data_IF_966321334612
#
_entry.id   IF_966321334612
#
_cell.length_a   1.000
_cell.length_b   1.000
_cell.length_c   1.000
_cell.angle_alpha   90.00
_cell.angle_beta   90.00
_cell.angle_gamma   90.00
#
_symmetry.space_group_name_H-M   'P 1'
#
loop_
_entity.id
_entity.type
_entity.pdbx_description
1 polymer ?
#
# COMPACT_ATOMS: atom_id res chain seq x y z
N UNK A 1 102.88 36.97 -0.57
CA UNK A 1 104.33 37.41 -1.44
C UNK A 1 104.71 36.05 -2.36
N UNK A 2 104.68 36.40 -3.85
CA UNK A 2 105.74 36.04 -4.92
C UNK A 2 105.87 36.98 -5.88
N UNK A 3 107.07 37.46 -6.07
CA UNK A 3 107.38 38.72 -6.98
C UNK A 3 107.65 37.60 -8.06
N UNK A 4 107.47 37.77 -9.19
CA UNK A 4 108.10 37.56 -10.49
C UNK A 4 107.81 38.69 -12.01
N UNK A 5 108.89 39.66 -12.00
CA UNK A 5 108.85 40.61 -12.94
C UNK A 5 109.77 40.37 -13.92
N UNK A 6 109.42 40.78 -15.45
CA UNK A 6 110.56 41.44 -16.04
C UNK A 6 110.40 39.69 -17.02
N UNK A 7 110.43 40.67 -18.23
CA UNK A 7 111.03 41.41 -19.53
C UNK A 7 110.20 41.03 -21.42
N UNK A 8 109.87 42.11 -21.36
CA UNK A 8 110.08 42.42 -23.07
C UNK A 8 109.56 43.72 -23.27
N UNK A 9 110.18 44.86 -23.58
CA UNK A 9 110.23 45.93 -24.37
C UNK A 9 110.46 45.86 -25.87
N UNK A 10 109.85 46.39 -26.73
CA UNK A 10 110.20 46.54 -28.06
C UNK A 10 108.47 46.36 -29.03
N UNK A 11 109.09 47.61 -29.75
CA UNK A 11 108.78 49.28 -29.42
C UNK A 11 107.78 49.79 -30.40
N UNK A 12 107.06 51.17 -30.39
CA UNK A 12 106.05 51.79 -31.01
C UNK A 12 107.23 52.09 -32.64
N UNK A 13 105.92 51.65 -33.71
CA UNK A 13 105.72 52.36 -35.06
C UNK A 13 104.77 51.81 -35.97
N UNK A 14 103.69 52.01 -36.18
CA UNK A 14 103.13 52.66 -37.61
C UNK A 14 101.83 52.98 -36.93
N UNK A 15 101.59 54.18 -36.87
CA UNK A 15 101.23 55.42 -37.86
C UNK A 15 100.27 54.87 -38.54
N UNK A 16 98.56 55.07 -38.77
CA UNK A 16 97.71 55.97 -39.52
C UNK A 16 97.85 55.39 -40.91
N UNK A 17 96.72 54.69 -41.15
CA UNK A 17 95.87 54.59 -42.05
C UNK A 17 94.88 53.68 -42.65
N UNK A 18 93.71 53.40 -41.01
CA UNK A 18 92.61 52.76 -41.53
C UNK A 18 91.72 53.12 -40.50
N UNK A 19 91.53 54.46 -40.18
CA UNK A 19 90.45 55.16 -39.95
C UNK A 19 89.50 56.17 -40.46
N UNK A 20 88.76 55.19 -41.32
CA UNK A 20 87.84 55.94 -42.69
C UNK A 20 87.24 54.69 -43.35
N UNK A 21 87.27 53.63 -42.78
CA UNK A 21 85.94 52.66 -43.05
C UNK A 21 84.71 52.18 -42.22
N UNK A 22 84.27 53.05 -40.84
CA UNK A 22 83.50 52.67 -40.49
C UNK A 22 82.01 53.74 -40.14
N UNK A 23 81.81 54.25 -40.97
CA UNK A 23 80.74 55.40 -41.90
C UNK A 23 79.86 55.18 -42.98
N UNK A 24 79.51 53.86 -42.90
CA UNK A 24 77.83 53.52 -43.19
C UNK A 24 77.69 53.10 -42.54
N UNK A 25 76.74 53.18 -42.00
CA UNK A 25 75.34 54.25 -42.16
C UNK A 25 74.15 52.98 -42.30
N UNK A 26 74.01 52.24 -41.47
CA UNK A 26 72.59 51.48 -41.60
C UNK A 26 71.46 52.93 -41.27
N UNK A 27 71.86 53.62 -41.56
CA UNK A 27 70.95 54.99 -41.38
C UNK A 27 69.75 54.67 -42.41
N UNK A 28 68.62 53.83 -42.47
CA UNK A 28 67.49 54.30 -43.03
C UNK A 28 67.31 53.54 -44.65
N UNK A 29 68.40 52.41 -44.83
CA UNK A 29 67.43 51.60 -45.90
C UNK A 29 66.89 51.02 -45.68
N UNK A 30 65.14 50.60 -45.76
CA UNK A 30 64.15 50.03 -44.98
C UNK A 30 64.93 48.34 -45.79
N UNK A 31 65.09 48.00 -44.89
CA UNK A 31 65.75 46.73 -45.28
C UNK A 31 64.04 46.00 -45.23
N UNK A 32 63.94 45.12 -46.40
CA UNK A 32 62.47 44.78 -46.92
C UNK A 32 62.59 43.07 -46.35
N UNK A 33 63.47 43.48 -44.68
CA UNK A 33 62.82 42.39 -44.26
C UNK A 33 63.03 42.36 -43.06
N UNK A 34 62.51 41.76 -41.69
CA UNK A 34 62.78 42.31 -40.55
C UNK A 34 64.15 41.60 -39.74
N UNK A 35 64.71 42.37 -39.15
CA UNK A 35 66.14 42.14 -38.61
C UNK A 35 65.97 41.16 -37.52
N UNK A 36 66.71 40.60 -37.75
CA UNK A 36 66.89 38.87 -36.77
C UNK A 36 66.78 39.58 -34.93
N UNK A 37 67.28 41.20 -34.96
CA UNK A 37 67.08 41.73 -33.41
C UNK A 37 66.03 42.09 -33.57
N UNK A 38 64.86 42.22 -34.61
CA UNK A 38 63.29 42.95 -34.61
C UNK A 38 62.72 41.61 -33.45
N UNK A 39 62.97 40.27 -34.77
CA UNK A 39 62.26 38.95 -34.34
C UNK A 39 62.89 38.46 -32.84
N UNK A 40 64.05 38.48 -32.52
CA UNK A 40 65.20 38.40 -31.16
C UNK A 40 64.50 39.17 -30.18
N UNK A 41 64.18 40.15 -30.78
CA UNK A 41 63.42 41.54 -29.46
C UNK A 41 62.11 41.01 -28.74
N UNK A 42 61.04 40.60 -30.40
CA UNK A 42 60.15 40.06 -30.26
C UNK A 42 59.65 38.92 -29.41
N UNK A 43 60.49 38.10 -30.13
CA UNK A 43 60.50 36.41 -28.99
C UNK A 43 60.45 36.44 -27.57
N UNK A 44 61.88 37.80 -27.13
CA UNK A 44 62.48 37.47 -26.12
C UNK A 44 61.46 38.43 -24.93
N UNK A 45 59.96 39.04 -25.23
CA UNK A 45 59.20 39.58 -24.67
C UNK A 45 57.77 38.82 -24.68
N UNK A 46 57.86 37.77 -25.56
CA UNK A 46 56.82 36.50 -25.22
C UNK A 46 57.32 35.30 -24.73
N UNK A 47 58.36 35.04 -24.72
CA UNK A 47 58.92 34.37 -23.80
C UNK A 47 58.44 34.17 -22.22
N UNK A 48 58.21 33.23 -21.32
CA UNK A 48 58.25 33.43 -20.19
C UNK A 48 59.41 34.00 -19.69
N UNK A 49 59.12 35.17 -17.79
CA UNK A 49 59.84 35.77 -17.43
C UNK A 49 61.39 35.07 -16.78
N UNK A 50 60.77 33.19 -16.50
CA UNK A 50 61.87 32.79 -16.00
C UNK A 50 62.53 32.32 -17.22
N UNK A 51 62.54 32.92 -18.42
CA UNK A 51 63.56 32.60 -19.32
C UNK A 51 64.37 33.76 -20.80
N UNK A 52 65.79 33.76 -20.42
CA UNK A 52 66.54 34.63 -21.09
C UNK A 52 67.09 34.06 -22.01
N UNK A 53 66.89 34.63 -23.57
CA UNK A 53 67.39 34.24 -24.61
C UNK A 53 68.18 34.92 -24.94
N UNK A 54 69.60 33.42 -25.13
CA UNK A 54 70.86 33.78 -25.16
C UNK A 54 71.28 33.71 -26.68
N UNK A 55 70.63 33.17 -27.70
CA UNK A 55 71.05 33.17 -29.63
C UNK A 55 69.46 33.38 -30.23
N UNK A 56 69.53 33.81 -31.44
CA UNK A 56 68.74 33.97 -32.17
C UNK A 56 69.29 33.90 -33.39
N UNK A 57 68.63 32.69 -34.27
CA UNK A 57 69.08 32.27 -35.36
C UNK A 57 67.99 32.28 -36.80
N UNK A 58 67.73 32.88 -38.11
CA UNK A 58 66.59 32.75 -38.69
C UNK A 58 68.01 31.43 -39.75
N UNK A 59 66.98 30.32 -39.80
CA UNK A 59 67.41 29.06 -40.62
C UNK A 59 67.22 29.53 -42.17
N UNK A 60 65.79 29.89 -42.11
CA UNK A 60 65.16 30.15 -43.78
C UNK A 60 64.21 31.04 -43.84
N UNK A 61 63.83 32.18 -44.68
CA UNK A 61 62.52 33.00 -44.82
C UNK A 61 62.32 33.25 -46.26
N UNK A 62 60.76 33.70 -46.42
CA UNK A 62 60.41 33.74 -47.71
C UNK A 62 59.56 34.71 -47.09
N UNK A 63 59.67 35.70 -48.44
CA UNK A 63 58.61 37.04 -48.86
C UNK A 63 57.37 36.12 -49.61
N UNK A 64 56.34 36.28 -48.62
CA UNK A 64 54.89 35.95 -49.60
C UNK A 64 54.22 37.61 -50.52
N UNK A 65 54.60 38.23 -49.37
CA UNK A 65 54.28 39.80 -49.64
C UNK A 65 54.46 40.50 -51.22
N UNK A 66 54.42 41.49 -50.99
CA UNK A 66 55.10 42.25 -52.33
C UNK A 66 56.39 43.31 -51.82
N UNK A 67 56.94 43.85 -52.87
CA UNK A 67 58.39 44.93 -52.27
C UNK A 67 58.16 46.08 -51.30
N UNK A 68 56.99 46.45 -51.46
CA UNK A 68 56.22 47.85 -50.62
C UNK A 68 55.65 47.31 -49.78
N UNK A 69 54.45 45.96 -49.72
CA UNK A 69 54.04 45.51 -48.28
C UNK A 69 54.16 43.96 -48.40
N UNK A 70 55.83 43.78 -47.65
CA UNK A 70 56.67 42.83 -47.45
C UNK A 70 55.66 42.00 -45.99
N UNK A 71 55.47 40.77 -46.71
CA UNK A 71 54.81 39.72 -45.75
C UNK A 71 55.93 38.21 -45.76
N UNK A 72 57.01 38.66 -44.37
CA UNK A 72 57.68 37.57 -44.34
C UNK A 72 57.45 36.19 -43.47
N UNK A 73 57.76 34.72 -43.90
CA UNK A 73 57.66 34.03 -43.42
C UNK A 73 58.96 33.06 -42.80
N UNK A 74 59.41 32.99 -41.83
CA UNK A 74 60.95 32.42 -41.38
C UNK A 74 60.78 31.18 -40.63
N UNK A 75 61.40 30.45 -40.74
CA UNK A 75 61.82 29.39 -39.85
C UNK A 75 63.35 29.86 -38.90
N UNK A 76 63.31 29.83 -37.32
CA UNK A 76 63.96 29.89 -36.25
C UNK A 76 64.51 29.27 -35.62
N UNK A 77 65.70 29.41 -34.62
CA UNK A 77 66.09 28.31 -33.79
C UNK A 77 67.03 29.27 -32.85
N UNK A 78 66.48 29.30 -31.34
CA UNK A 78 66.95 29.76 -30.44
C UNK A 78 67.41 29.53 -29.32
N UNK A 79 68.19 29.57 -28.43
CA UNK A 79 68.88 28.88 -27.20
C UNK A 79 68.06 29.88 -25.93
N UNK A 80 67.60 29.40 -25.43
CA UNK A 80 67.15 30.51 -23.93
C UNK A 80 68.05 29.06 -22.38
N UNK A 81 68.26 30.47 -21.63
CA UNK A 81 68.35 29.65 -20.40
C UNK A 81 67.52 30.15 -19.11
N UNK A 82 66.94 28.62 -18.37
CA UNK A 82 66.44 29.59 -17.49
C UNK A 82 66.98 30.22 -16.06
N UNK A 83 66.40 31.22 -16.03
CA UNK A 83 66.89 32.38 -15.00
C UNK A 83 66.85 32.06 -13.42
N UNK A 84 65.85 31.48 -13.07
CA UNK A 84 65.28 30.51 -12.02
C UNK A 84 65.11 29.24 -11.93
N UNK A 85 65.14 28.72 -11.04
CA UNK A 85 65.44 27.09 -10.92
C UNK A 85 63.76 26.79 -10.67
N UNK A 86 63.06 25.83 -11.65
CA UNK A 86 62.09 25.26 -11.80
C UNK A 86 61.79 23.88 -11.10
N UNK A 87 60.20 24.05 -10.61
CA UNK A 87 59.98 22.66 -9.75
C UNK A 87 58.34 22.40 -10.27
N UNK A 88 58.27 20.92 -10.25
CA UNK A 88 56.90 20.57 -10.41
C UNK A 88 56.52 20.03 -9.08
N UNK A 89 55.31 19.92 -8.93
CA UNK A 89 54.32 19.63 -7.58
C UNK A 89 54.37 17.82 -7.50
N UNK A 90 55.07 16.98 -7.19
CA UNK A 90 54.61 15.53 -6.76
C UNK A 90 53.96 14.81 -6.14
N UNK A 91 52.77 15.88 -5.23
CA UNK A 91 51.86 15.49 -4.03
C UNK A 91 51.68 16.39 -2.74
N UNK A 92 50.74 15.89 -2.57
CA UNK A 92 50.45 17.17 -1.33
C UNK A 92 50.32 16.57 0.13
N UNK A 93 50.57 16.99 1.20
CA UNK A 93 50.79 16.58 2.80
C UNK A 93 49.91 17.67 3.69
N UNK A 94 48.92 17.52 4.53
CA UNK A 94 48.00 18.45 5.05
C UNK A 94 47.77 19.75 4.44
N UNK A 95 47.56 19.68 3.13
CA UNK A 95 47.18 20.84 2.78
C UNK A 95 48.75 21.80 2.16
N UNK A 96 50.23 21.35 2.23
CA UNK A 96 51.09 21.92 1.72
C UNK A 96 51.82 20.84 0.37
N UNK A 97 51.85 21.05 -0.93
CA UNK A 97 52.52 20.93 -2.19
C UNK A 97 53.53 20.53 -2.11
N UNK A 98 54.26 19.28 -2.35
CA UNK A 98 55.56 18.85 -2.32
C UNK A 98 56.12 19.06 -3.80
N UNK A 99 57.17 19.73 -3.73
CA UNK A 99 58.26 20.41 -4.94
C UNK A 99 59.24 19.52 -5.08
N UNK A 100 59.02 19.10 -6.19
CA UNK A 100 60.64 18.83 -6.66
C UNK A 100 61.23 19.21 -7.78
N UNK A 101 62.36 19.44 -8.00
CA UNK A 101 63.02 20.38 -8.66
C UNK A 101 63.57 19.73 -9.72
N UNK A 102 63.00 20.17 -11.13
CA UNK A 102 63.22 19.33 -12.30
C UNK A 102 64.31 20.14 -13.07
N UNK A 103 64.21 21.47 -13.39
CA UNK A 103 65.15 22.23 -13.68
C UNK A 103 66.67 23.31 -13.01
N UNK A 104 67.19 23.22 -13.43
CA UNK A 104 68.42 24.04 -12.81
C UNK A 104 68.47 25.40 -13.57
N UNK A 105 69.08 26.57 -12.44
CA UNK A 105 69.15 28.06 -13.07
C UNK A 105 70.16 27.58 -13.90
N UNK A 106 70.26 28.56 -15.43
CA UNK A 106 71.18 28.16 -16.14
C UNK A 106 71.14 26.90 -17.13
N UNK A 107 69.99 26.39 -16.46
CA UNK A 107 69.73 24.95 -18.22
C UNK A 107 69.63 25.47 -19.38
N UNK A 108 70.44 25.43 -20.11
CA UNK A 108 69.57 25.66 -21.68
C UNK A 108 68.67 25.09 -22.10
N UNK A 109 67.90 25.67 -22.48
CA UNK A 109 66.63 25.48 -23.13
C UNK A 109 66.42 25.98 -25.01
N UNK A 110 66.32 24.44 -26.17
CA UNK A 110 66.38 24.83 -27.24
C UNK A 110 64.77 24.80 -27.66
N UNK A 111 64.62 26.14 -28.55
CA UNK A 111 63.27 26.50 -28.80
C UNK A 111 63.33 26.79 -30.44
N UNK A 112 62.58 26.13 -31.25
CA UNK A 112 62.53 26.31 -32.59
C UNK A 112 60.90 26.65 -32.67
N UNK A 113 61.03 27.10 -34.39
CA UNK A 113 59.50 27.20 -34.70
C UNK A 113 59.32 28.38 -35.86
N UNK A 114 58.64 28.94 -36.27
CA UNK A 114 58.00 30.07 -37.47
C UNK A 114 57.80 31.06 -36.80
N UNK A 115 57.74 32.34 -37.57
CA UNK A 115 57.42 33.31 -37.08
C UNK A 115 56.33 34.31 -38.72
N UNK A 116 55.31 34.78 -39.08
CA UNK A 116 55.15 35.79 -39.77
C UNK A 116 55.56 37.33 -39.42
N UNK A 117 56.22 37.85 -40.09
CA UNK A 117 56.08 39.69 -39.88
C UNK A 117 55.81 40.17 -41.31
N UNK A 118 54.79 40.90 -40.99
CA UNK A 118 54.39 42.13 -41.91
C UNK A 118 54.72 44.00 -41.32
N UNK A 119 54.87 44.57 -42.37
CA UNK A 119 55.83 45.87 -42.15
C UNK A 119 54.14 46.91 -42.08
N UNK A 120 53.88 46.80 -40.94
CA UNK A 120 52.77 47.67 -40.70
C UNK A 120 52.87 49.27 -40.15
N UNK A 121 53.41 50.27 -41.24
CA UNK A 121 53.69 51.82 -40.96
C UNK A 121 55.34 51.42 -41.11
N UNK A 122 56.26 52.09 -40.29
CA UNK A 122 57.44 52.14 -39.56
C UNK A 122 57.92 50.79 -39.16
N UNK A 123 56.84 50.02 -38.86
CA UNK A 123 57.41 48.98 -37.44
C UNK A 123 57.40 47.48 -37.90
N UNK A 124 57.64 46.14 -37.91
CA UNK A 124 57.39 45.31 -38.14
C UNK A 124 56.66 44.58 -36.76
N UNK A 125 55.40 44.27 -37.25
CA UNK A 125 54.69 43.25 -36.45
C UNK A 125 54.88 41.76 -36.34
N UNK A 126 55.28 40.69 -35.58
CA UNK A 126 56.25 39.57 -35.48
C UNK A 126 54.93 38.86 -34.59
N UNK A 127 54.62 37.94 -35.43
CA UNK A 127 53.84 36.92 -35.16
C UNK A 127 54.18 35.07 -34.75
N UNK A 128 54.43 34.94 -33.68
CA UNK A 128 55.13 33.53 -33.60
C UNK A 128 54.17 32.46 -34.17
N UNK A 129 54.43 31.34 -34.72
CA UNK A 129 54.13 30.48 -34.92
C UNK A 129 54.70 29.08 -34.69
N UNK A 130 53.92 27.76 -34.12
CA UNK A 130 54.32 26.34 -34.00
C UNK A 130 55.52 26.61 -32.96
N UNK A 131 56.14 27.41 -32.11
CA UNK A 131 57.04 27.62 -30.83
C UNK A 131 56.84 26.31 -30.44
N UNK A 132 58.21 25.40 -30.94
CA UNK A 132 58.43 24.06 -29.78
C UNK A 132 59.64 24.42 -28.86
N UNK A 133 59.62 24.25 -27.72
CA UNK A 133 60.64 24.39 -26.29
C UNK A 133 60.94 22.82 -26.14
N UNK A 134 61.99 22.79 -26.46
CA UNK A 134 62.86 21.26 -25.76
C UNK A 134 64.02 21.28 -24.53
N UNK A 135 63.13 20.57 -23.59
CA UNK A 135 62.26 19.92 -23.59
C UNK A 135 60.60 20.74 -23.15
N UNK A 136 59.77 19.77 -23.08
CA UNK A 136 58.88 20.49 -22.68
C UNK A 136 58.32 20.97 -21.51
N UNK A 137 58.29 22.02 -21.43
CA UNK A 137 58.21 22.36 -19.49
C UNK A 137 57.09 22.88 -19.30
N UNK A 138 56.52 22.15 -18.19
CA UNK A 138 55.31 22.14 -17.71
C UNK A 138 55.61 22.90 -16.51
N UNK A 139 56.54 23.32 -15.67
CA UNK A 139 57.40 23.00 -14.23
C UNK A 139 57.04 24.81 -14.49
N UNK A 140 57.09 25.12 -12.79
CA UNK A 140 56.87 26.55 -12.49
C UNK A 140 58.20 26.92 -11.67
N UNK A 141 58.30 28.11 -11.59
CA UNK A 141 59.36 28.72 -10.78
C UNK A 141 59.18 29.06 -9.39
N UNK A 142 59.89 28.92 -8.69
CA UNK A 142 59.70 29.14 -7.00
C UNK A 142 58.24 30.26 -6.62
N UNK A 143 58.99 31.58 -7.63
CA UNK A 143 58.13 32.76 -7.28
C UNK A 143 56.47 33.20 -7.47
N UNK A 144 56.11 31.59 -8.40
CA UNK A 144 54.92 31.23 -8.67
C UNK A 144 54.47 30.06 -8.16
N UNK A 145 54.93 29.63 -6.86
CA UNK A 145 54.27 29.15 -5.29
C UNK A 145 54.22 29.99 -4.60
N UNK A 146 52.90 29.78 -3.89
CA UNK A 146 52.87 30.48 -2.42
C UNK A 146 53.75 30.28 -1.37
N UNK A 147 54.37 31.42 -1.10
CA UNK A 147 55.24 31.31 0.48
C UNK A 147 54.69 30.43 1.44
N UNK A 148 55.03 29.63 1.85
CA UNK A 148 54.63 28.70 3.29
C UNK A 148 53.74 27.72 3.06
N UNK A 149 53.19 27.52 1.35
CA UNK A 149 52.11 26.50 1.00
C UNK A 149 52.79 25.26 0.60
N UNK A 150 54.14 25.23 0.32
CA UNK A 150 54.57 23.95 -0.29
C UNK A 150 56.34 23.98 0.77
N UNK A 151 56.57 22.24 0.72
CA UNK A 151 57.81 22.19 0.89
C UNK A 151 58.77 21.19 -0.05
N UNK A 152 59.94 21.32 -0.07
CA UNK A 152 60.86 20.65 -1.17
C UNK A 152 60.66 18.71 -0.57
N UNK A 153 60.96 17.94 -1.76
CA UNK A 153 60.54 16.73 -1.74
C UNK A 153 62.43 16.24 -1.16
N UNK A 154 62.06 15.30 -0.04
CA UNK A 154 63.49 15.00 0.39
C UNK A 154 63.97 15.41 1.46
N UNK A 155 63.11 17.04 1.71
CA UNK A 155 63.67 17.63 3.08
C UNK A 155 63.09 17.26 4.40
N UNK A 156 63.92 17.44 5.56
CA UNK A 156 63.79 17.04 6.65
C UNK A 156 61.72 17.76 6.94
N UNK A 157 61.49 19.07 6.32
CA UNK A 157 60.50 19.22 6.35
C UNK A 157 59.14 18.52 5.76
N UNK A 158 59.61 18.07 4.82
CA UNK A 158 58.77 16.68 4.42
C UNK A 158 58.96 15.80 4.99
N UNK A 159 59.66 15.26 5.57
CA UNK A 159 59.65 13.76 6.56
C UNK A 159 58.92 14.33 7.94
N UNK A 160 58.86 15.22 8.27
CA UNK A 160 58.11 15.66 9.15
C UNK A 160 56.78 16.13 9.03
N UNK A 161 56.06 16.25 7.96
CA UNK A 161 54.69 16.53 7.54
C UNK A 161 54.32 15.31 7.56
N UNK A 162 55.30 13.95 6.65
CA UNK A 162 54.67 12.64 6.17
C UNK A 162 54.68 12.35 8.24
N UNK A 163 55.45 12.39 8.74
CA UNK A 163 55.38 11.29 10.02
C UNK A 163 53.98 12.11 10.79
N UNK A 164 53.97 13.68 10.87
CA UNK A 164 52.81 13.94 11.70
C UNK A 164 51.57 13.51 10.64
N UNK A 165 51.36 13.19 9.28
CA UNK A 165 50.09 12.77 8.84
C UNK A 165 50.12 11.32 9.12
N UNK A 166 51.18 10.61 9.36
CA UNK A 166 51.21 9.22 9.75
C UNK A 166 50.56 8.80 10.83
N UNK A 167 51.13 9.25 11.91
CA UNK A 167 50.71 9.64 13.34
C UNK A 167 49.15 10.24 13.16
N UNK A 168 48.87 11.24 12.65
CA UNK A 168 47.18 11.85 13.03
C UNK A 168 46.23 10.59 11.98
N UNK A 169 46.81 9.64 10.98
CA UNK A 169 46.01 8.92 10.12
C UNK A 169 46.23 7.56 11.27
N UNK A 170 47.18 6.90 11.99
CA UNK A 170 46.38 6.23 13.52
C UNK A 170 46.24 6.68 14.16
N UNK A 171 45.98 7.79 14.45
CA UNK A 171 45.17 8.53 15.72
C UNK A 171 43.88 7.98 15.91
N UNK A 172 43.31 8.95 14.12
CA UNK A 172 42.01 8.18 13.66
C UNK A 172 41.35 6.74 13.79
N UNK A 173 42.41 6.19 12.73
CA UNK A 173 42.34 4.91 12.89
C UNK A 173 42.22 4.05 14.62
N UNK A 174 43.05 4.42 15.59
CA UNK A 174 42.54 3.81 16.68
C UNK A 174 41.10 4.34 17.01
N UNK A 175 40.83 5.79 17.18
CA UNK A 175 39.88 6.57 17.37
C UNK A 175 38.51 5.67 16.86
N UNK A 176 38.49 5.40 15.44
CA UNK A 176 37.54 4.68 14.85
C UNK A 176 36.96 3.05 15.46
N UNK A 177 38.37 2.29 15.60
CA UNK A 177 38.31 1.39 16.50
C UNK A 177 37.60 1.42 17.82
N UNK A 178 37.88 2.38 18.52
CA UNK A 178 37.45 2.48 19.75
C UNK A 178 35.54 2.89 19.73
N UNK A 179 35.38 3.70 18.85
CA UNK A 179 34.11 3.80 18.34
C UNK A 179 33.82 2.72 17.73
N UNK A 180 33.78 1.83 17.10
CA UNK A 180 33.44 0.53 16.99
C UNK A 180 33.34 -0.55 17.91
N UNK A 181 34.28 -0.98 19.32
CA UNK A 181 34.13 -1.78 20.24
C UNK A 181 32.96 -0.91 21.10
N UNK A 182 32.56 0.42 21.21
CA UNK A 182 32.13 1.12 22.00
C UNK A 182 30.26 0.80 21.58
N UNK A 183 30.34 1.04 19.63
CA UNK A 183 29.00 0.62 19.37
C UNK A 183 28.57 -0.77 19.47
N UNK A 184 29.40 -1.34 19.47
CA UNK A 184 29.27 -3.05 19.86
C UNK A 184 28.81 -3.16 21.08
N UNK A 185 29.52 -2.68 21.96
CA UNK A 185 29.54 -2.75 23.58
C UNK A 185 27.59 -2.23 23.87
N UNK A 186 27.59 -1.34 23.06
CA UNK A 186 26.16 -0.73 23.61
C UNK A 186 24.95 -1.45 22.85
N UNK A 187 25.02 -1.70 22.01
CA UNK A 187 24.69 -2.60 20.77
C UNK A 187 23.93 -4.27 21.50
N UNK A 188 25.44 -5.11 22.00
CA UNK A 188 24.92 -5.88 23.13
C UNK A 188 24.32 -5.68 24.14
N UNK A 189 24.27 -4.43 24.62
CA UNK A 189 23.35 -4.25 26.14
C UNK A 189 22.48 -3.70 25.49
N UNK A 190 21.93 -3.06 24.93
CA UNK A 190 20.93 -2.59 24.24
C UNK A 190 19.78 -4.07 23.40
N UNK A 191 20.22 -5.34 23.03
CA UNK A 191 19.89 -6.44 22.48
C UNK A 191 19.88 -7.53 24.28
N UNK A 192 20.56 -7.26 24.63
CA UNK A 192 20.04 -7.80 26.49
C UNK A 192 19.19 -7.46 27.06
N UNK A 193 19.15 -6.17 27.05
CA UNK A 193 17.98 -4.72 27.51
C UNK A 193 16.65 -5.80 27.07
N UNK A 194 16.26 -5.63 25.96
CA UNK A 194 15.22 -6.17 24.77
C UNK A 194 14.82 -7.58 24.94
N UNK A 195 15.69 -8.65 25.55
CA UNK A 195 15.24 -9.83 25.46
C UNK A 195 14.91 -10.09 26.78
N UNK A 196 15.65 -9.05 28.03
CA UNK A 196 15.09 -8.91 29.19
C UNK A 196 13.44 -8.17 29.33
N UNK A 197 13.48 -7.23 28.39
CA UNK A 197 12.12 -6.92 28.40
C UNK A 197 11.01 -7.92 28.00
N UNK A 198 11.36 -8.58 26.89
CA UNK A 198 10.13 -9.33 26.17
C UNK A 198 10.01 -10.83 27.24
N UNK A 199 11.05 -11.10 27.88
CA UNK A 199 10.95 -12.13 28.91
C UNK A 199 9.49 -11.81 30.20
N UNK A 200 9.87 -10.88 30.78
CA UNK A 200 9.37 -9.66 31.75
C UNK A 200 7.91 -9.61 30.94
N UNK A 201 7.48 -9.10 29.67
CA UNK A 201 6.47 -8.93 29.46
C UNK A 201 5.61 -10.06 29.08
N UNK A 202 6.30 -11.21 28.96
CA UNK A 202 6.00 -12.80 28.56
C UNK A 202 5.18 -13.45 30.13
N UNK A 203 5.99 -13.07 31.42
CA UNK A 203 5.55 -13.60 32.35
C UNK A 203 4.60 -12.60 32.85
N UNK A 204 4.72 -11.36 32.68
CA UNK A 204 3.20 -10.68 32.78
C UNK A 204 2.30 -11.25 31.76
N UNK A 205 2.27 -11.40 30.79
CA UNK A 205 1.11 -11.64 29.92
C UNK A 205 0.89 -13.25 30.20
N UNK A 206 1.90 -13.92 30.86
CA UNK A 206 1.08 -15.44 31.27
C UNK A 206 0.15 -15.26 32.93
N UNK A 207 0.87 -13.87 33.41
CA UNK A 207 0.26 -13.89 35.11
C UNK A 207 -1.25 -13.31 34.48
N UNK A 208 -1.43 -12.69 33.89
CA UNK A 208 -2.55 -11.65 33.05
C UNK A 208 -3.38 -12.86 32.48
N UNK A 209 -2.98 -13.95 31.73
CA UNK A 209 -3.53 -15.13 31.03
C UNK A 209 -4.57 -16.17 31.87
N UNK A 210 -3.82 -16.02 33.02
CA UNK A 210 -3.70 -16.60 34.54
C UNK A 210 -4.88 -16.80 34.98
N UNK A 211 -5.16 -15.00 35.44
CA UNK A 211 -5.74 -14.18 36.29
C UNK A 211 -7.15 -14.17 35.43
N UNK A 212 -7.08 -14.28 33.80
CA UNK A 212 -7.96 -14.11 33.14
C UNK A 212 -8.84 -15.51 33.13
N UNK A 213 -8.18 -16.77 32.98
CA UNK A 213 -8.75 -18.06 32.74
C UNK A 213 -9.50 -18.14 34.27
N UNK A 214 -8.92 -17.73 35.60
CA UNK A 214 -9.73 -18.05 36.72
C UNK A 214 -10.94 -17.33 36.64
N UNK A 215 -10.98 -15.53 35.94
CA UNK A 215 -12.18 -15.35 36.38
C UNK A 215 -13.41 -15.73 35.16
N UNK A 216 -12.61 -16.13 33.99
CA UNK A 216 -13.48 -16.82 33.04
C UNK A 216 -14.47 -18.40 33.41
N UNK A 217 -13.46 -18.55 34.40
CA UNK A 217 -14.16 -20.36 35.16
C UNK A 217 -14.78 -19.78 36.53
N UNK A 218 -14.48 -18.85 37.09
CA UNK A 218 -15.55 -18.62 38.30
C UNK A 218 -16.82 -17.73 37.62
N UNK A 219 -16.76 -17.05 36.26
CA UNK A 219 -18.01 -16.66 36.03
C UNK A 219 -18.73 -17.58 35.37
N UNK A 220 -18.19 -18.33 34.46
CA UNK A 220 -18.63 -20.09 34.18
C UNK A 220 -19.51 -20.76 35.49
N UNK A 221 -18.89 -21.21 36.58
CA UNK A 221 -19.90 -21.35 37.92
C UNK A 221 -21.05 -20.75 37.99
N UNK A 222 -20.77 -19.15 38.15
CA UNK A 222 -21.48 -18.51 38.53
C UNK A 222 -22.85 -18.48 37.21
N UNK A 223 -22.84 -18.78 36.16
CA UNK A 223 -23.74 -18.98 35.81
C UNK A 223 -24.67 -20.09 35.28
N UNK A 224 -23.59 -21.33 35.70
CA UNK A 224 -23.88 -22.79 35.89
C UNK A 224 -24.76 -23.06 37.39
N UNK A 225 -24.52 -21.98 38.16
CA UNK A 225 -25.36 -21.69 39.45
C UNK A 225 -27.21 -20.97 39.24
N UNK A 226 -26.45 -19.83 38.17
CA UNK A 226 -27.89 -19.39 38.00
C UNK A 226 -29.01 -20.33 36.99
N UNK A 227 -28.23 -20.83 36.24
CA UNK A 227 -29.33 -21.29 35.20
C UNK A 227 -29.61 -22.62 35.99
N UNK A 228 -28.74 -23.38 36.79
CA UNK A 228 -29.12 -24.52 38.24
C UNK A 228 -30.86 -23.84 38.47
N UNK A 229 -30.72 -22.88 39.57
CA UNK A 229 -31.94 -21.68 39.89
C UNK A 229 -33.28 -21.38 39.16
N UNK A 230 -33.09 -21.15 37.82
CA UNK A 230 -34.02 -20.88 36.79
C UNK A 230 -34.73 -22.18 37.00
N UNK A 231 -33.32 -23.29 36.25
CA UNK A 231 -34.00 -24.33 36.10
C UNK A 231 -35.17 -25.27 36.84
N UNK A 232 -34.56 -25.05 38.27
CA UNK A 232 -35.62 -25.37 39.19
C UNK A 232 -37.07 -24.37 39.03
N UNK A 233 -36.35 -23.47 39.16
CA UNK A 233 -38.34 -22.52 39.54
C UNK A 233 -38.81 -22.45 38.24
N UNK A 234 -38.10 -22.66 36.82
CA UNK A 234 -39.01 -23.18 35.69
C UNK A 234 -39.83 -24.62 36.11
N UNK A 235 -39.19 -25.78 36.19
CA UNK A 235 -39.78 -26.99 37.14
C UNK A 235 -40.77 -26.82 38.07
N UNK A 236 -40.59 -25.98 38.79
CA UNK A 236 -41.40 -25.74 40.14
C UNK A 236 -43.20 -25.12 39.16
N UNK A 237 -42.81 -23.92 38.83
CA UNK A 237 -44.12 -23.43 37.77
C UNK A 237 -44.47 -24.31 36.96
N UNK A 238 -43.79 -25.50 36.26
CA UNK A 238 -44.99 -26.25 35.40
C UNK A 238 -45.12 -27.41 36.23
N UNK A 239 -44.58 -27.54 37.13
CA UNK A 239 -45.67 -28.20 38.11
C UNK A 239 -46.61 -27.89 38.72
N UNK A 240 -46.61 -26.74 38.76
CA UNK A 240 -47.87 -25.96 39.31
C UNK A 240 -48.77 -26.01 38.14
N UNK A 241 -48.72 -25.19 36.75
CA UNK A 241 -49.58 -25.06 35.60
C UNK A 241 -50.00 -27.08 35.29
N UNK A 242 -49.12 -27.88 35.66
CA UNK A 242 -49.23 -29.27 35.60
C UNK A 242 -50.55 -29.70 36.06
N UNK A 243 -50.81 -29.26 37.47
CA UNK A 243 -51.86 -29.49 38.78
C UNK A 243 -52.87 -28.93 38.40
N UNK A 244 -52.87 -27.39 37.95
CA UNK A 244 -54.05 -26.42 37.99
C UNK A 244 -54.54 -27.68 36.47
N UNK A 245 -53.48 -27.55 35.69
CA UNK A 245 -54.22 -28.47 34.30
C UNK A 245 -55.34 -29.63 35.05
N UNK A 246 -54.60 -30.43 35.62
CA UNK A 246 -55.49 -31.61 36.31
C UNK A 246 -56.51 -31.24 36.62
N UNK A 247 -56.72 -30.44 37.86
CA UNK A 247 -57.93 -30.20 38.29
C UNK A 247 -58.87 -29.24 37.43
N UNK A 248 -58.90 -28.70 36.47
CA UNK A 248 -59.33 -28.52 35.01
C UNK A 248 -60.18 -29.35 34.50
N UNK A 249 -59.52 -29.90 33.91
CA UNK A 249 -59.74 -31.25 33.49
C UNK A 249 -60.82 -32.36 34.55
N UNK A 250 -60.39 -32.72 35.74
CA UNK A 250 -61.20 -33.24 36.89
C UNK A 250 -62.32 -32.45 36.84
N UNK A 251 -62.60 -31.28 36.96
CA UNK A 251 -64.03 -30.45 36.79
C UNK A 251 -64.60 -30.96 35.50
N UNK A 252 -64.14 -30.27 34.62
CA UNK A 252 -64.55 -30.55 32.86
C UNK A 252 -65.22 -32.11 33.06
N UNK A 253 -64.26 -33.22 33.88
CA UNK A 253 -65.18 -34.96 33.44
C UNK A 253 -66.41 -34.61 34.66
N UNK A 254 -66.56 -34.05 35.49
CA UNK A 254 -67.58 -33.81 36.14
C UNK A 254 -68.82 -33.13 35.62
N UNK A 255 -68.53 -32.08 34.92
CA UNK A 255 -69.74 -31.63 34.16
C UNK A 255 -69.98 -32.24 32.97
N UNK A 256 -68.98 -33.02 32.40
CA UNK A 256 -69.63 -33.95 30.69
C UNK A 256 -70.26 -35.29 31.77
N UNK A 257 -69.77 -35.69 32.91
CA UNK A 257 -70.73 -36.91 33.34
C UNK A 257 -72.34 -36.34 33.92
N UNK A 258 -72.94 -35.43 33.82
CA UNK A 258 -73.89 -34.36 34.46
C UNK A 258 -74.81 -34.08 32.96
N UNK A 259 -74.02 -33.68 32.05
CA UNK A 259 -74.66 -33.77 30.47
C UNK A 259 -75.01 -34.91 30.25
N UNK A 260 -74.29 -36.20 30.32
CA UNK A 260 -74.31 -37.67 30.06
C UNK A 260 -75.95 -37.92 30.44
N UNK A 261 -76.11 -37.65 32.13
CA UNK A 261 -77.70 -37.81 32.47
C UNK A 261 -78.91 -37.31 31.65
N UNK A 262 -78.22 -36.21 30.95
CA UNK A 262 -79.80 -35.51 30.22
C UNK A 262 -80.03 -36.29 29.01
N UNK A 263 -79.30 -36.77 28.22
CA UNK A 263 -79.83 -37.30 27.08
C UNK A 263 -80.84 -38.45 27.13
N UNK A 264 -81.37 -38.38 26.84
CA UNK A 264 -82.37 -39.64 26.96
C UNK A 264 -83.77 -39.84 25.50
N UNK A 265 -83.07 -40.68 25.01
CA UNK A 265 -84.04 -40.18 23.75
C UNK A 265 -83.83 -41.96 23.16
N UNK A 266 -85.31 -42.21 22.42
CA UNK A 266 -85.21 -43.52 21.36
C UNK A 266 -84.30 -43.50 20.34
N UNK A 267 -83.46 -44.24 20.09
CA UNK A 267 -82.44 -44.37 18.90
C UNK A 267 -82.53 -45.08 17.69
N UNK A 268 -83.66 -45.04 16.71
CA UNK A 268 -83.80 -45.92 15.55
C UNK A 268 -83.01 -46.14 14.49
N UNK A 269 -81.70 -46.90 14.52
CA UNK A 269 -81.07 -47.36 13.31
C UNK A 269 -79.45 -46.94 13.68
N UNK A 270 -79.24 -45.98 14.63
CA UNK A 270 -77.61 -46.14 14.83
C UNK A 270 -77.22 -45.26 16.14
N UNK A 271 -76.78 -45.68 17.29
CA UNK A 271 -76.05 -44.93 17.93
C UNK A 271 -75.50 -43.80 18.16
N UNK A 272 -75.37 -42.69 18.74
CA UNK A 272 -74.39 -41.54 18.87
C UNK A 272 -73.35 -42.40 19.34
N UNK A 273 -72.27 -41.76 19.30
CA UNK A 273 -70.53 -41.46 19.97
C UNK A 273 -70.35 -40.66 20.40
N UNK A 274 -70.59 -40.50 21.61
CA UNK A 274 -70.11 -38.31 22.24
C UNK A 274 -68.47 -39.33 22.14
N UNK A 275 -68.19 -37.95 21.19
CA UNK A 275 -66.11 -37.60 21.31
C UNK A 275 -65.80 -36.99 22.86
N UNK A 276 -64.96 -36.81 23.16
CA UNK A 276 -64.18 -36.40 24.13
C UNK A 276 -64.31 -34.76 24.38
N UNK A 277 -64.44 -34.03 23.55
CA UNK A 277 -64.93 -33.04 23.39
C UNK A 277 -66.54 -32.21 22.98
N UNK A 278 -67.70 -33.24 23.68
CA UNK A 278 -68.98 -33.29 23.47
C UNK A 278 -69.47 -33.00 22.28
N UNK A 279 -68.70 -33.56 21.18
CA UNK A 279 -69.19 -33.52 19.73
C UNK A 279 -69.82 -35.15 19.60
N UNK A 280 -71.16 -35.35 18.92
CA UNK A 280 -71.82 -36.56 18.25
C UNK A 280 -71.23 -36.93 17.07
N UNK A 281 -71.11 -38.48 16.97
CA UNK A 281 -70.81 -38.92 15.50
C UNK A 281 -71.55 -39.80 15.88
N UNK A 282 -71.89 -39.89 14.05
CA UNK A 282 -72.58 -40.98 13.83
C UNK A 282 -72.37 -42.12 13.04
N UNK A 283 -71.57 -43.10 13.36
CA UNK A 283 -70.67 -43.78 12.38
C UNK A 283 -71.33 -44.85 11.47
N UNK A 284 -71.61 -44.27 10.37
CA UNK A 284 -72.65 -45.06 9.39
C UNK A 284 -71.13 -46.25 8.80
N UNK A 285 -70.62 -47.52 9.27
CA UNK A 285 -70.20 -49.17 8.56
C UNK A 285 -70.70 -49.74 8.01
N UNK A 286 -70.44 -50.25 7.24
CA UNK A 286 -70.81 -51.40 6.25
C UNK A 286 -72.08 -51.71 5.26
N UNK A 287 -72.11 -51.15 4.40
CA UNK A 287 -72.65 -50.73 3.18
C UNK A 287 -72.43 -51.02 1.88
N UNK A 288 -71.71 -52.09 1.34
CA UNK A 288 -71.10 -52.61 0.24
C UNK A 288 -72.60 -52.55 -0.94
N UNK A 289 -73.01 -51.73 -2.09
CA UNK A 289 -73.94 -51.69 -2.75
C UNK A 289 -74.88 -50.35 -2.96
N UNK A 290 -75.32 -49.94 -4.44
CA UNK A 290 -75.64 -49.00 -4.32
C UNK A 290 -77.25 -48.68 -3.72
N UNK A 291 -77.18 -47.98 -2.41
CA UNK A 291 -78.26 -47.70 -1.69
C UNK A 291 -78.82 -46.22 -2.35
N UNK A 292 -79.87 -46.29 -3.15
CA UNK A 292 -80.52 -45.36 -3.44
C UNK A 292 -81.96 -44.98 -2.10
N UNK A 293 -80.97 -43.99 -1.95
CA UNK A 293 -81.84 -42.89 -0.25
C UNK A 293 -81.81 -42.92 0.96
N UNK A 294 -80.45 -43.11 1.57
CA UNK A 294 -80.67 -42.78 3.02
C UNK A 294 -81.28 -41.20 3.30
N UNK A 295 -82.24 -41.55 4.05
CA UNK A 295 -83.06 -40.18 4.72
C UNK A 295 -82.26 -40.24 6.43
N UNK A 296 -82.13 -39.20 6.44
CA UNK A 296 -81.26 -38.82 7.67
C UNK A 296 -81.92 -37.81 8.35
N UNK A 297 -82.87 -37.89 9.82
CA UNK A 297 -83.71 -37.07 10.13
C UNK A 297 -82.99 -36.81 11.97
N UNK A 298 -82.18 -35.43 12.03
CA UNK A 298 -81.87 -35.44 13.39
C UNK A 298 -83.01 -34.46 13.99
N UNK A 299 -83.39 -34.85 15.01
CA UNK A 299 -84.53 -33.56 16.08
C UNK A 299 -83.41 -33.14 17.39
N UNK A 300 -82.88 -32.33 17.04
CA UNK A 300 -82.44 -31.61 18.26
C UNK A 300 -83.44 -30.86 19.44
N UNK A 301 -83.70 -31.40 20.08
CA UNK A 301 -84.84 -30.82 21.38
C UNK A 301 -83.89 -29.32 21.82
N UNK A 302 -84.11 -28.04 21.54
CA UNK A 302 -83.28 -26.76 21.66
C UNK A 302 -84.11 -26.96 22.92
N UNK A 303 -83.60 -27.54 24.20
CA UNK A 303 -83.97 -26.97 25.59
C UNK A 303 -83.30 -25.41 25.73
N UNK A 304 -83.24 -24.81 26.95
CA UNK A 304 -83.04 -23.19 27.05
C UNK A 304 -81.18 -23.24 27.09
N UNK A 305 -81.03 -23.65 26.38
CA UNK A 305 -79.28 -23.17 25.84
C UNK A 305 -79.10 -21.40 25.51
N UNK A 306 -79.43 -21.26 27.07
CA UNK A 306 -78.20 -19.42 26.90
C UNK A 306 -77.59 -19.59 25.71
N UNK A 307 -77.73 -18.77 24.43
CA UNK A 307 -76.77 -18.53 23.61
C UNK A 307 -75.15 -18.60 22.99
N UNK A 308 -74.55 -19.82 23.41
CA UNK A 308 -73.53 -20.08 23.73
C UNK A 308 -73.66 -20.85 21.96
N UNK A 309 -72.79 -19.72 21.26
CA UNK A 309 -72.71 -20.17 19.53
C UNK A 309 -71.74 -21.64 19.46
N UNK A 310 -72.18 -22.87 19.78
CA UNK A 310 -71.22 -24.09 19.65
C UNK A 310 -71.85 -24.07 18.06
N UNK A 311 -71.10 -24.70 17.12
CA UNK A 311 -71.22 -24.27 15.95
C UNK A 311 -71.48 -26.02 15.76
N UNK A 312 -72.24 -26.38 15.07
CA UNK A 312 -72.67 -27.26 15.46
C UNK A 312 -71.92 -28.11 13.50
N UNK A 313 -71.05 -28.92 13.79
CA UNK A 313 -70.09 -29.01 13.18
C UNK A 313 -70.76 -30.48 12.50
N UNK A 314 -70.89 -31.08 11.34
CA UNK A 314 -71.72 -31.90 10.32
C UNK A 314 -70.64 -32.55 9.62
N UNK A 315 -69.50 -33.71 10.26
CA UNK A 315 -68.73 -34.68 9.78
C UNK A 315 -69.01 -35.72 8.28
N UNK A 316 -68.59 -35.36 7.76
CA UNK A 316 -68.96 -36.51 6.70
C UNK A 316 -67.73 -37.01 6.05
N UNK A 317 -67.72 -38.77 6.64
CA UNK A 317 -66.25 -39.24 6.06
C UNK A 317 -66.29 -39.55 4.69
N UNK A 318 -64.67 -39.64 4.36
CA UNK A 318 -64.36 -39.28 2.61
C UNK A 318 -65.10 -40.75 1.62
N UNK A 319 -65.78 -41.55 2.14
CA UNK A 319 -66.40 -42.05 0.71
C UNK A 319 -68.10 -41.70 0.75
N UNK A 320 -68.31 -40.63 0.69
CA UNK A 320 -69.76 -40.20 0.80
C UNK A 320 -69.43 -38.84 -0.35
N UNK A 321 -70.16 -39.03 -1.89
CA UNK A 321 -70.41 -38.51 -3.15
C UNK A 321 -71.36 -37.62 -2.78
N UNK A 322 -71.74 -35.96 -3.03
CA UNK A 322 -73.14 -35.46 -3.30
C UNK A 322 -72.92 -35.23 -4.71
N UNK A 323 -74.21 -35.03 -5.18
CA UNK A 323 -74.42 -34.65 -6.32
C UNK A 323 -74.48 -33.03 -6.22
N UNK A 324 -74.07 -32.46 -7.33
CA UNK A 324 -73.86 -31.16 -7.17
C UNK A 324 -74.82 -30.30 -6.95
N UNK A 325 -76.24 -30.77 -6.67
CA UNK A 325 -77.66 -29.47 -6.55
C UNK A 325 -78.58 -30.41 -5.68
N UNK A 326 -77.86 -30.90 -4.39
CA UNK A 326 -78.62 -31.36 -3.45
C UNK A 326 -78.73 -30.08 -2.28
N UNK A 327 -79.71 -29.31 -2.07
CA UNK A 327 -79.69 -28.35 -0.92
C UNK A 327 -80.16 -29.28 0.45
N UNK A 328 -79.77 -29.13 1.02
CA UNK A 328 -80.55 -29.46 2.65
C UNK A 328 -81.47 -28.03 2.95
N UNK A 329 -82.59 -29.29 3.13
CA UNK A 329 -83.59 -28.48 3.91
C UNK A 329 -83.39 -28.55 5.27
N UNK A 330 -83.17 -27.17 5.99
CA UNK A 330 -83.30 -26.79 7.55
C UNK A 330 -84.41 -26.40 7.91
N UNK A 331 -85.08 -26.89 8.84
CA UNK A 331 -86.50 -26.20 8.96
C UNK A 331 -86.29 -26.37 10.63
N UNK A 332 -87.00 -25.02 11.28
CA UNK A 332 -86.40 -24.16 12.25
C UNK A 332 -88.55 -24.93 13.05
N UNK A 333 -89.00 -25.60 13.93
CA UNK A 333 -89.74 -25.79 14.34
C UNK A 333 -90.33 -25.04 15.69
N UNK A 334 -90.90 -23.81 15.59
CA UNK A 334 -90.72 -22.91 16.63
C UNK A 334 -91.61 -23.12 17.64
N UNK A 335 -92.70 -24.22 17.49
CA UNK A 335 -93.26 -24.96 18.52
C UNK A 335 -92.98 -26.11 19.28
N UNK A 336 -91.95 -27.04 18.95
CA UNK A 336 -91.33 -27.72 19.29
C UNK A 336 -89.84 -27.39 19.57
N UNK A 337 -89.48 -26.40 19.45
CA UNK A 337 -88.51 -26.01 19.92
C UNK A 337 -87.03 -26.71 19.28
N UNK A 338 -87.09 -27.51 18.04
CA UNK A 338 -86.45 -28.66 17.30
C UNK A 338 -86.34 -27.75 15.65
N UNK A 339 -84.63 -28.08 15.55
CA UNK A 339 -84.13 -28.05 14.44
C UNK A 339 -83.92 -29.40 13.58
N UNK A 340 -84.81 -29.52 12.40
CA UNK A 340 -84.44 -30.43 11.75
C UNK A 340 -84.12 -30.35 10.19
N UNK A 341 -82.98 -31.12 10.21
CA UNK A 341 -82.03 -31.18 9.18
C UNK A 341 -82.26 -31.86 7.83
N UNK A 342 -82.68 -31.95 7.05
CA UNK A 342 -83.30 -33.27 5.84
C UNK A 342 -82.37 -32.84 4.66
N UNK A 343 -81.62 -33.61 4.47
CA UNK A 343 -81.18 -33.85 3.37
C UNK A 343 -81.19 -34.78 2.25
N UNK A 344 -81.57 -34.64 0.70
CA UNK A 344 -82.14 -35.38 -0.08
C UNK A 344 -81.13 -36.52 -0.35
N UNK A 345 -81.53 -37.64 -1.51
CA UNK A 345 -81.02 -38.91 -1.82
C UNK A 345 -79.86 -38.77 -2.65
N UNK A 346 -78.71 -38.57 -2.51
CA UNK A 346 -77.65 -38.97 -2.68
C UNK A 346 -77.12 -40.06 -4.01
N UNK A 347 -76.83 -40.34 -4.76
CA UNK A 347 -76.60 -41.11 -5.51
C UNK A 347 -74.63 -41.50 -5.60
N UNK A 348 -74.42 -42.49 -4.84
CA UNK A 348 -72.64 -42.92 -4.74
C UNK A 348 -72.10 -43.57 -6.05
N UNK A 349 -71.64 -42.67 -7.27
CA UNK A 349 -71.48 -43.09 -8.60
C UNK A 349 -70.93 -41.66 -9.68
N UNK A 350 -69.94 -41.77 -9.88
CA UNK A 350 -69.57 -41.13 -11.49
C UNK A 350 -68.83 -39.64 -10.54
N UNK A 351 -67.45 -38.84 -11.59
CA UNK A 351 -66.73 -37.80 -11.11
C UNK A 351 -67.57 -36.71 -12.03
N UNK A 352 -66.99 -35.64 -11.35
CA UNK A 352 -66.89 -34.62 -12.44
C UNK A 352 -67.05 -33.00 -10.81
N UNK A 353 -66.17 -32.19 -10.74
CA UNK A 353 -65.75 -30.70 -11.18
C UNK A 353 -66.75 -30.15 -9.88
N UNK A 354 -65.33 -29.53 -9.02
CA UNK A 354 -65.61 -28.21 -7.55
C UNK A 354 -66.69 -27.44 -8.09
N UNK A 355 -67.25 -27.29 -7.20
CA UNK A 355 -68.25 -26.51 -6.90
C UNK A 355 -68.25 -25.93 -4.95
N UNK A 356 -68.50 -24.20 -5.67
CA UNK A 356 -68.45 -23.25 -4.18
C UNK A 356 -70.14 -23.21 -4.06
N UNK A 357 -70.83 -23.44 -2.98
CA UNK A 357 -72.36 -23.35 -2.94
C UNK A 357 -72.43 -21.66 -2.01
N UNK A 358 -73.37 -20.84 -1.83
CA UNK A 358 -74.09 -19.61 -1.71
C UNK A 358 -75.56 -19.83 -0.68
N UNK A 359 -75.79 -19.80 0.04
CA UNK A 359 -76.93 -20.29 1.06
C UNK A 359 -77.75 -18.01 0.60
N UNK A 360 -78.69 -18.74 0.21
CA UNK A 360 -80.03 -17.21 0.13
C UNK A 360 -81.03 -17.94 0.92
N UNK A 361 -81.60 -17.03 1.99
CA UNK A 361 -83.37 -17.21 2.42
C UNK A 361 -84.54 -16.30 1.83
N UNK A 362 -85.31 -17.69 1.74
CA UNK A 362 -86.71 -17.11 1.81
C UNK A 362 -87.53 -15.38 2.52
N UNK A 363 -87.74 -15.11 1.93
CA UNK A 363 -89.18 -14.33 2.40
C UNK A 363 -88.45 -13.75 3.88
N UNK A 364 -88.42 -12.50 3.82
CA UNK A 364 -88.83 -11.12 4.68
C UNK A 364 -87.81 -10.73 5.14
N UNK A 365 -86.96 -10.69 5.69
CA UNK A 365 -85.79 -9.39 5.95
C UNK A 365 -84.67 -9.95 5.51
N UNK A 366 -83.55 -8.58 5.41
CA UNK A 366 -82.67 -8.98 4.38
C UNK A 366 -81.35 -9.47 5.43
N UNK A 367 -80.41 -10.46 5.47
CA UNK A 367 -79.41 -10.57 5.80
C UNK A 367 -77.93 -9.94 4.96
N UNK A 368 -77.11 -8.93 5.48
CA UNK A 368 -75.66 -9.02 5.13
C UNK A 368 -74.36 -9.52 6.25
N UNK A 369 -73.83 -10.16 5.32
CA UNK A 369 -72.71 -10.88 5.88
C UNK A 369 -71.63 -11.03 4.92
N UNK A 370 -70.68 -10.74 4.97
CA UNK A 370 -69.33 -11.52 4.01
C UNK A 370 -68.32 -12.72 4.29
N UNK A 371 -68.43 -13.15 3.29
CA UNK A 371 -67.39 -14.42 3.30
C UNK A 371 -65.89 -14.34 3.41
N UNK A 372 -65.70 -14.26 4.32
CA UNK A 372 -64.13 -13.61 4.63
C UNK A 372 -62.76 -14.42 3.39
N UNK A 373 -63.03 -15.73 3.81
CA UNK A 373 -62.02 -16.84 3.32
C UNK A 373 -62.94 -18.56 3.26
N UNK A 374 -62.32 -19.27 2.11
CA UNK A 374 -62.40 -20.26 1.75
C UNK A 374 -61.10 -20.74 0.96
N UNK A 375 -59.75 -21.24 1.57
CA UNK A 375 -59.10 -21.78 0.56
C UNK A 375 -59.06 -22.98 1.14
N UNK A 376 -59.10 -23.55 -0.17
CA UNK A 376 -59.29 -24.94 -0.66
C UNK A 376 -57.81 -25.50 -0.96
N UNK A 377 -57.07 -26.32 -0.14
CA UNK A 377 -55.43 -26.74 -1.07
C UNK A 377 -55.54 -28.06 -0.23
N UNK A 378 -55.40 -28.57 -1.54
CA UNK A 378 -55.70 -30.05 -2.23
C UNK A 378 -54.40 -30.91 -1.44
N UNK A 379 -53.89 -31.41 -0.09
CA UNK A 379 -52.63 -32.63 0.10
C UNK A 379 -52.80 -33.02 1.77
N UNK A 380 -53.03 -33.88 1.62
CA UNK A 380 -52.76 -35.02 3.30
C UNK A 380 -53.42 -34.92 4.32
N UNK A 381 -54.37 -35.91 4.16
CA UNK A 381 -54.74 -36.78 5.44
C UNK A 381 -55.18 -35.77 6.71
N UNK A 382 -55.83 -35.04 6.74
CA UNK A 382 -56.60 -34.53 8.07
C UNK A 382 -58.35 -34.44 8.55
N UNK A 383 -59.00 -34.45 8.91
CA UNK A 383 -60.12 -34.01 9.30
C UNK A 383 -60.43 -32.73 8.94
N UNK A 384 -61.39 -32.20 7.70
CA UNK A 384 -61.72 -31.13 7.77
C UNK A 384 -62.85 -30.24 8.76
N UNK A 385 -62.70 -29.52 8.61
CA UNK A 385 -63.85 -28.58 9.70
C UNK A 385 -64.24 -27.18 8.91
N UNK A 386 -65.45 -27.34 8.83
CA UNK A 386 -65.69 -25.33 8.17
C UNK A 386 -66.53 -24.82 9.44
N UNK A 387 -66.02 -23.42 9.28
CA UNK A 387 -66.41 -23.06 10.93
C UNK A 387 -66.91 -21.31 9.94
N UNK A 388 -68.31 -21.10 10.41
CA UNK A 388 -69.08 -20.24 9.74
C UNK A 388 -68.97 -19.43 11.22
N UNK A 389 -68.53 -17.93 11.56
CA UNK A 389 -68.75 -17.03 11.93
C UNK A 389 -69.59 -16.21 12.13
N UNK A 390 -70.91 -16.21 12.46
CA UNK A 390 -72.05 -14.78 12.55
C UNK A 390 -70.62 -13.56 13.28
N UNK A 391 -70.71 -12.04 12.43
CA UNK A 391 -69.95 -11.46 12.94
C UNK A 391 -71.25 -10.95 13.18
N UNK A 392 -71.24 -9.97 14.56
CA UNK A 392 -72.28 -9.38 15.22
C UNK A 392 -72.92 -8.05 14.82
N UNK A 393 -74.36 -8.65 14.34
CA UNK A 393 -75.35 -7.71 13.55
C UNK A 393 -76.57 -8.46 14.09
#
# INVERSE_FOLDING_TARGET
MFNFSRFLKFPILLMTATFLLFGCGEAGGGSSNPSAKNAKGQLSVDLPIYMELSSFKVVAFENFGTQVDPEIRARFTADAKITEPLYMETGQIDGKSILAKTLAKGHDIRIAGKYQAELRGERWVIDFENVQIAPNIVDKPLSNWNAGRYVFEGSDEEAALRATAETKQLQKNEADKERKRVAEKNRIEAYKATQERKRIEAEERGKTAKLQSKLAVEKAVREQEEARKRAAEQRTQMAAIASKRQAESDAKAVKHAAFRKEITGQWESVSPVLGRNGEVYVRISGIEGCVSAIKFSLTIPVGEFETVASPISIYMTENSRIRKDTEATVVANGETKSLRITFPSFDLGCTIGNSSYTVYEALGKPWSGTVIAGRMVLQGGRNRTITMRKVGG
#
